data_IF_026792127007
#
_entry.id   IF_026792127007
#
_cell.length_a   1.000
_cell.length_b   1.000
_cell.length_c   1.000
_cell.angle_alpha   90.00
_cell.angle_beta   90.00
_cell.angle_gamma   90.00
#
_symmetry.space_group_name_H-M   'P 1'
#
loop_
_entity.id
_entity.type
_entity.pdbx_description
1 polymer ?
#
# COMPACT_ATOMS: atom_id res chain seq x y z
N UNK A 1 -6.28 15.36 5.72
CA UNK A 1 -5.60 13.57 5.85
C UNK A 1 -7.01 13.10 5.37
N UNK A 2 -7.21 12.35 4.13
CA UNK A 2 -7.98 11.43 3.86
C UNK A 2 -7.57 10.15 4.19
N UNK A 3 -7.47 9.64 5.35
CA UNK A 3 -7.41 7.93 5.67
C UNK A 3 -8.34 7.11 5.22
N UNK A 4 -7.94 6.84 4.65
CA UNK A 4 -8.51 5.02 4.27
C UNK A 4 -7.98 3.86 4.95
N UNK A 5 -9.40 2.82 5.22
CA UNK A 5 -8.72 1.49 5.82
C UNK A 5 -8.35 0.18 4.74
N UNK A 6 -7.85 -0.59 4.08
CA UNK A 6 -7.58 -1.21 3.63
C UNK A 6 -7.17 -2.86 3.97
N UNK A 7 -7.76 -3.67 3.19
CA UNK A 7 -7.00 -5.36 3.35
C UNK A 7 -5.73 -5.66 2.65
N UNK A 8 -5.20 -6.11 3.85
CA UNK A 8 -3.70 -6.89 2.87
C UNK A 8 -4.09 -8.22 2.17
N UNK A 9 -3.91 -8.11 0.82
CA UNK A 9 -4.30 -9.78 0.06
C UNK A 9 -3.07 -10.61 0.72
N UNK A 10 -3.78 -11.83 -0.08
CA UNK A 10 -2.95 -12.82 0.19
C UNK A 10 -1.37 -12.47 -0.42
N UNK A 11 -0.22 -12.73 0.07
CA UNK A 11 1.03 -12.52 0.38
C UNK A 11 1.52 -11.14 -0.63
N UNK A 12 0.69 -10.39 -0.20
CA UNK A 12 0.98 -9.18 -0.50
C UNK A 12 1.93 -8.38 0.31
N UNK A 13 3.24 -7.93 0.41
CA UNK A 13 3.83 -6.89 1.17
C UNK A 13 4.39 -6.10 0.96
N UNK A 14 4.81 -4.66 2.22
CA UNK A 14 4.67 -3.18 2.36
C UNK A 14 5.08 -2.95 1.48
N UNK A 15 6.00 -2.89 0.55
CA UNK A 15 6.24 -2.61 -0.77
C UNK A 15 4.97 -2.71 -2.06
N UNK A 16 4.41 -4.22 -2.09
CA UNK A 16 3.10 -4.00 -2.98
C UNK A 16 2.39 -3.09 -2.77
N UNK A 17 1.68 -2.89 -1.30
CA UNK A 17 1.02 -2.08 -0.94
C UNK A 17 1.11 -0.28 -1.45
N UNK A 18 2.27 -0.01 -0.97
CA UNK A 18 2.89 1.49 -1.41
C UNK A 18 2.53 1.37 -2.88
N UNK A 19 3.23 0.65 -3.54
CA UNK A 19 2.51 1.18 -5.53
C UNK A 19 1.42 1.12 -5.49
N UNK A 20 0.74 0.02 -5.08
CA UNK A 20 -0.91 -0.15 -4.96
C UNK A 20 -1.51 1.38 -4.64
N UNK A 21 -1.18 1.94 -3.58
CA UNK A 21 -1.69 2.91 -3.02
C UNK A 21 -1.24 4.21 -3.44
N UNK A 22 0.15 4.16 -3.38
CA UNK A 22 0.67 5.55 -3.33
C UNK A 22 1.37 5.54 -4.79
N UNK A 23 1.70 4.63 -5.78
CA UNK A 23 2.28 4.21 -6.56
C UNK A 23 3.69 4.46 -6.75
N UNK A 24 4.22 4.29 -5.60
CA UNK A 24 5.68 3.90 -5.88
C UNK A 24 6.26 3.23 -4.17
N UNK A 25 6.97 2.36 -4.20
CA UNK A 25 7.63 1.76 -3.28
C UNK A 25 8.11 2.03 -2.00
N UNK A 26 8.53 3.40 -2.25
CA UNK A 26 9.63 3.98 -1.17
C UNK A 26 8.10 4.78 -0.65
N UNK A 27 7.17 4.55 -1.00
CA UNK A 27 5.48 5.03 0.14
C UNK A 27 5.72 3.91 1.12
N UNK A 28 6.15 2.90 1.21
CA UNK A 28 6.50 1.98 2.09
C UNK A 28 6.69 2.52 3.30
N UNK A 29 7.93 3.22 3.48
CA UNK A 29 8.46 3.96 4.96
C UNK A 29 7.17 5.07 5.25
N UNK A 30 6.16 5.57 4.55
CA UNK A 30 4.98 6.65 5.40
C UNK A 30 4.03 5.39 5.63
N UNK A 31 4.10 3.95 4.65
CA UNK A 31 3.25 3.29 5.62
C UNK A 31 3.33 2.44 6.73
N UNK A 32 4.69 2.07 7.26
CA UNK A 32 5.11 1.14 8.30
C UNK A 32 4.96 2.37 9.10
N UNK A 33 5.43 3.65 8.71
CA UNK A 33 5.29 4.82 10.40
C UNK A 33 3.74 5.16 10.57
N UNK A 34 3.00 5.17 9.37
CA UNK A 34 1.42 5.38 9.32
C UNK A 34 0.56 4.33 10.34
N UNK A 35 1.21 2.85 10.34
CA UNK A 35 0.59 2.33 10.88
C UNK A 35 1.12 1.26 12.16
N UNK A 36 2.63 2.08 12.76
CA UNK A 36 2.91 1.08 13.44
C UNK A 36 4.24 0.23 13.58
N UNK A 37 4.35 -0.11 11.93
CA UNK A 37 4.90 -1.79 11.94
C UNK A 37 6.34 -1.26 11.15
N UNK A 38 7.15 -2.62 11.19
CA UNK A 38 8.29 -2.47 10.76
C UNK A 38 8.08 -2.50 8.97
N UNK A 39 9.15 -1.67 8.29
CA UNK A 39 8.80 -1.93 6.80
C UNK A 39 9.11 -3.06 6.46
N UNK A 40 10.08 -4.10 7.02
CA UNK A 40 9.92 -5.48 6.25
C UNK A 40 9.03 -6.62 7.16
N UNK A 41 8.17 -5.71 8.00
CA UNK A 41 6.96 -6.33 8.64
C UNK A 41 6.17 -7.60 7.68
N UNK A 42 6.60 -8.89 8.15
CA UNK A 42 5.37 -10.10 7.28
C UNK A 42 3.89 -9.78 6.98
N UNK A 43 3.48 -9.19 6.50
CA UNK A 43 2.06 -8.76 6.43
C UNK A 43 0.99 -10.18 6.18
N UNK A 44 0.04 -9.88 7.12
CA UNK A 44 -1.10 -11.24 7.21
C UNK A 44 -2.59 -11.14 6.37
N UNK A 45 -2.35 -11.99 5.89
CA UNK A 45 -3.51 -11.72 4.47
C UNK A 45 -5.10 -11.31 5.30
N UNK A 46 -5.71 -10.26 4.97
CA UNK A 46 -6.85 -9.59 5.49
C UNK A 46 -6.62 -8.58 6.85
N UNK A 47 -5.21 -8.72 7.29
CA UNK A 47 -4.63 -7.90 7.88
C UNK A 47 -5.43 -5.89 7.95
N UNK A 48 -5.43 -4.91 8.25
CA UNK A 48 -6.59 -3.84 7.97
C UNK A 48 -4.93 -2.92 8.08
N UNK A 49 -4.69 -2.24 6.98
CA UNK A 49 -3.92 -0.78 7.04
C UNK A 49 -4.30 0.01 6.87
N UNK A 50 -3.93 1.25 7.22
CA UNK A 50 -4.27 2.73 6.87
C UNK A 50 -3.26 3.51 6.04
N UNK A 51 -4.07 3.67 5.08
CA UNK A 51 -3.40 4.29 4.08
C UNK A 51 -4.04 6.18 3.99
N UNK A 52 -2.72 6.83 3.96
CA UNK A 52 -3.11 8.50 4.18
C UNK A 52 -2.75 8.61 2.37
N UNK A 53 -4.23 8.73 1.72
CA UNK A 53 -4.20 9.36 0.36
C UNK A 53 -3.99 10.91 0.11
N UNK A 54 -3.77 11.38 1.31
CA UNK A 54 -2.94 12.69 0.52
C UNK A 54 -1.10 12.33 0.51
N UNK A 55 -0.85 11.10 0.41
CA UNK A 55 0.35 11.30 0.37
C UNK A 55 0.76 10.43 -0.94
N UNK A 56 0.02 10.58 -1.48
CA UNK A 56 -0.22 9.44 -3.60
C UNK A 56 1.23 10.06 -3.76
N UNK A 57 2.41 9.54 -3.93
CA UNK A 57 3.77 9.87 -4.99
C UNK A 57 3.68 10.04 -6.56
N UNK A 58 2.83 9.18 -7.03
CA UNK A 58 2.81 8.90 -8.60
C UNK A 58 1.13 8.37 -8.42
N UNK A 59 0.14 9.19 -9.07
CA UNK A 59 -0.98 9.10 -9.25
C UNK A 59 -1.46 8.71 -10.24
N UNK A 60 -0.58 8.53 -11.35
CA UNK A 60 -0.96 7.93 -12.37
C UNK A 60 -0.49 6.42 -12.61
N UNK A 61 0.34 5.93 -11.75
CA UNK A 61 0.49 4.81 -11.57
C UNK A 61 -0.39 4.46 -10.27
N UNK A 62 -1.11 5.20 -9.61
CA UNK A 62 -2.28 4.34 -8.79
C UNK A 62 -3.21 4.19 -9.24
N UNK A 63 -3.78 5.44 -10.76
CA UNK A 63 -4.95 5.12 -11.30
C UNK A 63 -4.75 3.75 -12.58
N UNK A 64 -3.71 4.00 -12.99
CA UNK A 64 -3.35 2.96 -14.14
C UNK A 64 -3.71 1.70 -13.14
N UNK A 65 -3.12 1.20 -11.90
CA UNK A 65 -3.53 0.37 -11.17
C UNK A 65 -5.07 -0.31 -10.79
N UNK A 66 -5.75 0.90 -10.52
CA UNK A 66 -7.09 0.64 -10.34
C UNK A 66 -7.84 0.31 -11.10
N UNK A 67 -7.72 1.55 -12.47
CA UNK A 67 -8.42 0.73 -13.70
C UNK A 67 -8.50 -0.33 -14.49
N UNK A 68 -7.25 -0.67 -14.50
CA UNK A 68 -6.75 -2.27 -14.92
C UNK A 68 -6.96 -2.91 -13.76
N UNK A 69 -7.57 -2.85 -12.52
CA UNK A 69 -8.25 -4.00 -11.53
C UNK A 69 -6.54 -4.94 -11.21
N UNK A 70 -5.80 -4.35 -11.47
CA UNK A 70 -3.93 -5.18 -10.81
C UNK A 70 -3.75 -4.61 -9.29
N UNK A 71 -3.05 -6.00 -8.76
CA UNK A 71 -3.04 -5.70 -7.70
C UNK A 71 -1.62 -6.43 -7.31
N UNK A 72 -0.44 -5.59 -7.34
CA UNK A 72 0.74 -5.84 -6.77
C UNK A 72 0.89 -7.24 -6.17
N UNK A 73 1.59 -8.29 -6.18
CA UNK A 73 1.78 -9.79 -5.12
C UNK A 73 3.35 -9.93 -5.60
N UNK A 74 3.76 -9.62 -4.32
CA UNK A 74 5.61 -9.93 -4.60
C UNK A 74 5.90 -11.57 -4.08
N UNK A 75 5.57 -11.77 -2.38
CA UNK A 75 5.64 -12.92 -2.08
C UNK A 75 4.84 -13.88 -2.09
#
# INVERSE_FOLDING_TARGET
>A
MAIINIKVQDRQTLLDVAVQYLGDATGAIYLAQLNNISITENLEAGQILKIDTDQVIDSKVVSYLREKDVVPITD
#
